data_IF_206483930723
#
_entry.id   IF_206483930723
#
_cell.length_a   1.000
_cell.length_b   1.000
_cell.length_c   1.000
_cell.angle_alpha   90.00
_cell.angle_beta   90.00
_cell.angle_gamma   90.00
#
_symmetry.space_group_name_H-M   'P 1'
#
loop_
_entity.id
_entity.type
_entity.pdbx_description
1 polymer ?
#
# COMPACT_ATOMS: atom_id res chain seq x y z
N UNK A 1 20.47 20.57 -11.36
CA UNK A 1 20.17 20.08 -10.36
C UNK A 1 18.75 19.33 -10.37
N UNK A 2 18.11 19.27 -11.06
CA UNK A 2 15.85 18.73 -11.27
C UNK A 2 16.56 17.14 -11.51
N UNK A 3 17.86 16.48 -11.51
CA UNK A 3 17.98 15.03 -11.94
C UNK A 3 17.98 13.94 -10.81
N UNK A 4 18.23 14.65 -9.75
CA UNK A 4 18.70 14.56 -8.44
C UNK A 4 17.18 14.08 -7.46
N UNK A 5 16.13 14.74 -7.96
CA UNK A 5 14.57 14.47 -7.45
C UNK A 5 13.65 14.07 -8.09
N UNK A 6 14.26 13.66 -9.04
CA UNK A 6 13.49 12.96 -9.90
C UNK A 6 13.81 11.08 -10.10
N UNK A 7 14.91 10.73 -9.68
CA UNK A 7 15.68 9.56 -9.41
C UNK A 7 15.58 9.03 -7.71
N UNK A 8 15.50 10.39 -6.83
CA UNK A 8 14.92 10.16 -5.55
C UNK A 8 13.62 9.57 -5.25
N UNK A 9 12.58 10.18 -6.51
CA UNK A 9 11.35 9.55 -6.83
C UNK A 9 11.15 7.94 -7.17
N UNK A 10 11.52 8.19 -8.46
CA UNK A 10 11.87 6.59 -9.08
C UNK A 10 12.46 5.84 -8.11
N UNK A 11 13.39 5.74 -7.13
CA UNK A 11 14.26 4.78 -6.30
C UNK A 11 13.11 4.49 -4.77
N UNK A 12 11.97 5.70 -4.70
CA UNK A 12 10.89 5.09 -3.63
C UNK A 12 9.77 4.49 -4.80
N UNK A 13 9.48 4.94 -5.91
CA UNK A 13 8.12 4.03 -6.37
C UNK A 13 8.75 2.68 -6.57
N UNK A 14 9.95 2.40 -7.24
CA UNK A 14 10.32 0.99 -7.80
C UNK A 14 10.90 0.13 -6.42
N UNK A 15 10.77 0.74 -5.08
CA UNK A 15 11.33 -0.31 -4.10
C UNK A 15 9.82 -0.91 -3.18
N UNK A 16 10.29 -2.35 -2.78
CA UNK A 16 9.51 -2.71 -1.59
C UNK A 16 8.75 -1.90 -0.41
N UNK A 17 7.94 -2.04 0.13
CA UNK A 17 7.40 -0.80 1.44
C UNK A 17 7.28 -2.38 2.77
N UNK A 18 7.82 -1.00 3.37
CA UNK A 18 8.49 -1.62 4.84
C UNK A 18 7.35 -2.09 5.70
N UNK A 19 7.30 -2.88 6.65
CA UNK A 19 6.48 -3.05 7.41
C UNK A 19 5.54 -1.84 8.17
N UNK A 20 6.55 -1.20 8.77
CA UNK A 20 6.11 0.17 8.88
C UNK A 20 5.21 1.07 8.52
N UNK A 21 5.52 1.29 7.44
CA UNK A 21 4.95 1.64 6.25
C UNK A 21 3.56 1.13 6.18
N UNK A 22 3.72 -0.13 5.97
CA UNK A 22 2.26 -0.59 5.72
C UNK A 22 1.33 -0.56 7.17
N UNK A 23 2.14 -1.01 8.13
CA UNK A 23 1.42 -0.11 9.21
C UNK A 23 0.64 1.11 9.61
N UNK A 24 1.18 1.73 9.16
CA UNK A 24 1.11 3.38 9.25
C UNK A 24 -0.17 3.71 8.36
N UNK A 25 0.00 3.33 7.22
CA UNK A 25 -1.20 3.44 5.70
C UNK A 25 -2.44 2.33 6.49
N UNK A 26 -2.39 1.10 7.28
CA UNK A 26 -3.90 0.68 7.36
C UNK A 26 -4.36 1.36 8.65
N UNK A 27 -3.64 2.22 9.31
CA UNK A 27 -4.27 3.16 9.74
C UNK A 27 -5.05 4.26 8.94
N UNK A 28 -5.22 4.58 8.24
CA UNK A 28 -5.71 5.80 7.44
C UNK A 28 -6.61 5.58 6.42
N UNK A 29 -6.68 3.61 6.31
CA UNK A 29 -7.53 3.33 5.26
C UNK A 29 -8.97 3.00 6.00
N UNK A 30 -9.26 3.49 5.09
CA UNK A 30 -11.20 3.60 6.12
C UNK A 30 -11.99 2.16 5.16
N UNK A 31 -11.52 1.94 4.10
CA UNK A 31 -12.58 1.02 3.46
C UNK A 31 -11.31 -0.25 2.84
N UNK A 32 -11.12 -0.84 3.68
CA UNK A 32 -9.57 -1.80 3.21
C UNK A 32 -10.23 -3.27 2.48
N UNK A 33 -11.65 -2.92 2.49
CA UNK A 33 -12.49 -4.12 1.05
C UNK A 33 -11.91 -3.67 -0.34
N UNK A 34 -12.47 -2.44 -0.57
CA UNK A 34 -11.80 -1.96 -1.52
C UNK A 34 -10.36 -1.76 -1.86
N UNK A 35 -9.53 -1.56 -1.09
CA UNK A 35 -8.10 -1.70 -1.21
C UNK A 35 -7.92 -2.70 -1.42
N UNK A 36 -8.10 -3.72 -0.77
CA UNK A 36 -7.96 -5.47 -1.38
C UNK A 36 -8.20 -5.73 -2.56
N UNK A 37 -8.84 -4.85 -3.25
CA UNK A 37 -9.72 -5.23 -4.52
C UNK A 37 -8.92 -4.58 -5.87
N UNK A 38 -8.10 -3.28 -5.57
CA UNK A 38 -7.12 -2.63 -5.90
C UNK A 38 -5.83 -3.03 -5.83
N UNK A 39 -5.69 -4.05 -5.04
CA UNK A 39 -4.55 -4.89 -4.74
C UNK A 39 -4.61 -6.23 -5.39
N UNK A 40 -5.73 -6.25 -6.01
CA UNK A 40 -5.58 -7.14 -6.77
C UNK A 40 -5.70 -9.06 -5.88
N UNK A 41 -5.91 -8.83 -4.94
CA UNK A 41 -6.39 -10.19 -4.34
C UNK A 41 -7.51 -11.08 -4.32
N UNK A 42 -7.28 -12.13 -4.67
CA UNK A 42 -8.38 -12.56 -4.68
C UNK A 42 -9.79 -12.75 -3.29
N UNK A 43 -11.14 -12.50 -3.89
CA UNK A 43 -11.93 -11.87 -2.86
C UNK A 43 -11.93 -13.37 -2.08
N UNK A 44 -11.74 -14.64 -2.20
CA UNK A 44 -11.67 -15.70 -1.23
C UNK A 44 -10.36 -15.81 0.12
N UNK A 45 -9.40 -14.99 -0.50
CA UNK A 45 -8.29 -14.94 0.27
C UNK A 45 -8.66 -13.47 1.39
N UNK A 46 -9.48 -12.38 0.96
CA UNK A 46 -9.67 -11.40 1.33
C UNK A 46 -10.90 -11.80 2.27
N UNK A 47 -11.61 -12.68 2.29
CA UNK A 47 -12.84 -13.21 3.25
C UNK A 47 -12.57 -13.80 4.30
N UNK A 48 -11.10 -15.06 4.25
CA UNK A 48 -10.41 -15.33 4.69
C UNK A 48 -9.88 -14.63 6.23
N UNK A 49 -9.17 -13.81 5.65
CA UNK A 49 -8.89 -12.39 6.48
C UNK A 49 -9.71 -11.50 7.05
N UNK A 50 -10.79 -11.83 6.68
CA UNK A 50 -11.79 -10.70 7.82
C UNK A 50 -12.53 -11.78 8.77
N UNK A 51 -12.16 -12.79 8.82
CA UNK A 51 -12.76 -13.89 9.75
C UNK A 51 -11.57 -14.09 10.86
N UNK A 52 -10.70 -14.39 10.16
CA UNK A 52 -9.31 -14.31 11.35
C UNK A 52 -8.78 -13.61 11.73
N UNK A 53 -9.33 -11.70 11.63
CA UNK A 53 -8.46 -10.75 12.09
C UNK A 53 -9.86 -9.94 12.85
N UNK A 54 -9.96 -9.49 13.96
CA UNK A 54 -11.30 -8.87 14.60
C UNK A 54 -11.67 -7.63 14.21
N UNK A 55 -10.65 -6.49 14.29
CA UNK A 55 -10.19 -5.31 13.77
C UNK A 55 -9.83 -4.72 12.57
N UNK A 56 -10.65 -3.79 12.25
CA UNK A 56 -10.38 -3.39 10.58
C UNK A 56 -9.12 -2.66 10.39
N UNK A 57 -8.09 -2.42 11.49
CA UNK A 57 -6.78 -2.56 11.28
C UNK A 57 -5.90 -3.62 10.98
N UNK A 58 -5.95 -4.56 11.96
CA UNK A 58 -5.32 -5.69 11.69
C UNK A 58 -6.29 -6.04 10.72
N UNK A 59 -7.08 -6.25 9.65
CA UNK A 59 -7.75 -6.73 8.68
C UNK A 59 -6.81 -6.20 7.41
N UNK A 60 -6.74 -4.85 7.11
CA UNK A 60 -6.12 -3.64 6.45
C UNK A 60 -4.35 -4.32 6.47
N UNK A 61 -4.11 -4.10 7.68
CA UNK A 61 -3.14 -4.83 7.75
C UNK A 61 -2.37 -5.99 6.92
N UNK A 62 -3.09 -6.62 7.60
CA UNK A 62 -3.37 -8.34 6.42
C UNK A 62 -3.10 -8.52 5.36
N UNK A 63 -3.78 -7.88 5.19
CA UNK A 63 -4.54 -7.61 3.51
C UNK A 63 -3.01 -7.02 2.60
N UNK A 64 -2.34 -5.48 3.10
CA UNK A 64 -1.36 -5.17 2.74
C UNK A 64 -0.05 -6.17 2.94
N UNK A 65 0.06 -6.74 4.19
CA UNK A 65 1.19 -7.79 3.99
C UNK A 65 0.72 -8.70 2.97
N UNK A 66 -0.05 -9.52 2.90
CA UNK A 66 -0.40 -10.43 1.96
C UNK A 66 -0.05 -10.24 0.67
N UNK A 67 -0.58 -9.26 -0.22
CA UNK A 67 -0.31 -8.66 -1.29
C UNK A 67 1.49 -8.14 -1.21
N UNK A 68 2.03 -7.49 -0.54
CA UNK A 68 3.46 -7.20 -0.77
C UNK A 68 4.21 -9.07 -0.97
N UNK A 69 3.35 -9.88 0.10
CA UNK A 69 4.52 -11.23 -0.09
C UNK A 69 3.89 -12.03 -1.93
N UNK A 70 2.59 -11.97 -1.92
CA UNK A 70 2.17 -12.19 -3.48
C UNK A 70 2.79 -11.82 -4.35
N UNK A 71 3.30 -10.42 -4.30
CA UNK A 71 3.56 -9.67 -5.51
C UNK A 71 5.02 -9.27 -5.37
N UNK A 72 5.85 -10.28 -3.97
CA UNK A 72 7.63 -9.73 -3.44
C UNK A 72 8.64 -9.51 -5.22
N UNK A 73 9.23 -8.80 -4.99
CA UNK A 73 9.91 -8.34 -6.10
C UNK A 73 9.45 -8.35 -7.80
N UNK A 74 8.10 -8.37 -7.84
CA UNK A 74 7.56 -7.20 -9.36
C UNK A 74 6.97 -6.20 -9.22
N UNK A 75 7.11 -5.52 -10.31
CA UNK A 75 5.98 -4.61 -10.27
C UNK A 75 4.97 -3.89 -9.52
N UNK A 76 4.28 -4.69 -9.64
CA UNK A 76 3.04 -5.22 -8.57
C UNK A 76 3.16 -5.02 -7.06
N UNK A 77 4.89 -5.36 -6.44
CA UNK A 77 4.83 -5.51 -4.98
C UNK A 77 5.59 -4.11 -4.79
N UNK A 78 5.68 -3.59 -5.65
CA UNK A 78 6.24 -2.07 -4.98
C UNK A 78 5.45 -0.37 -4.76
N UNK A 79 6.05 0.00 -4.15
CA UNK A 79 5.24 1.24 -3.93
C UNK A 79 4.19 1.97 -4.70
N UNK A 80 5.25 2.43 -5.50
CA UNK A 80 4.07 3.04 -7.16
C UNK A 80 2.80 2.23 -7.30
N UNK A 81 2.63 1.00 -7.02
CA UNK A 81 1.48 0.60 -7.36
C UNK A 81 0.11 0.44 -6.18
N UNK A 82 1.32 0.47 -5.01
CA UNK A 82 0.45 0.69 -4.03
C UNK A 82 -0.37 2.06 -3.72
N UNK A 83 0.79 2.91 -4.26
CA UNK A 83 0.06 4.74 -4.11
C UNK A 83 -0.98 4.43 -5.15
N UNK A 84 -0.88 3.91 -6.41
CA UNK A 84 -2.37 4.01 -7.42
C UNK A 84 -3.52 2.93 -6.30
N UNK A 85 -3.14 2.07 -5.96
CA UNK A 85 -4.06 1.01 -5.28
C UNK A 85 -5.06 2.05 -4.46
N UNK A 86 -4.41 2.68 -3.67
CA UNK A 86 -4.38 3.48 -2.94
C UNK A 86 -5.79 4.84 -2.85
N UNK A 87 -5.20 5.35 -4.16
CA UNK A 87 -5.73 6.19 -5.08
C UNK A 87 -7.35 5.90 -5.76
N UNK A 88 -7.28 4.89 -5.91
CA UNK A 88 -8.22 4.39 -6.62
C UNK A 88 -9.13 3.75 -5.27
N UNK A 89 -8.74 3.37 -4.03
CA UNK A 89 -9.61 3.21 -3.08
C UNK A 89 -9.74 4.29 -2.45
N UNK A 90 -9.95 5.09 -2.68
CA UNK A 90 -10.17 7.03 -2.30
C UNK A 90 -9.39 7.19 -0.87
N UNK A 91 -8.22 6.67 -1.12
CA UNK A 91 -7.37 6.71 0.42
C UNK A 91 -6.66 8.24 0.53
N UNK A 92 -6.61 8.96 1.54
CA UNK A 92 -6.34 10.29 1.98
C UNK A 92 -4.86 10.13 1.24
N UNK A 93 -4.51 11.01 0.23
CA UNK A 93 -3.09 11.31 -0.67
C UNK A 93 -2.12 11.34 -0.27
N UNK A 94 -2.29 12.81 0.50
CA UNK A 94 -1.35 13.54 1.42
C UNK A 94 -0.89 12.46 2.62
N UNK A 95 -1.76 11.99 2.95
CA UNK A 95 -1.20 11.05 4.19
C UNK A 95 -0.48 9.81 3.24
N UNK A 96 -1.14 9.03 2.34
CA UNK A 96 0.26 8.56 1.34
C UNK A 96 1.58 8.70 1.28
N UNK A 97 1.64 9.94 0.60
CA UNK A 97 2.52 11.06 0.25
C UNK A 97 3.55 11.30 1.79
N UNK A 98 2.57 11.40 2.63
CA UNK A 98 4.09 11.64 3.97
C UNK A 98 4.25 10.05 4.52
N UNK A 99 3.73 9.19 4.04
CA UNK A 99 4.04 7.34 4.60
C UNK A 99 5.40 7.73 3.41
N UNK A 100 5.27 7.69 2.40
CA UNK A 100 5.79 7.03 1.61
C UNK A 100 7.24 8.11 1.35
N UNK A 101 7.46 9.40 1.94
CA UNK A 101 8.17 10.44 1.81
C UNK A 101 8.59 10.81 0.33
N UNK A 102 7.14 10.92 0.08
CA UNK A 102 6.82 11.43 -1.83
C UNK A 102 6.61 13.21 -1.51
N UNK A 103 7.60 13.40 -1.15
CA UNK A 103 7.51 15.16 -1.26
C UNK A 103 8.48 15.66 -2.49
N UNK A 104 7.28 17.01 -3.20
CA UNK A 104 8.69 17.90 -3.91
C UNK A 104 9.32 18.67 -2.55
N UNK A 105 10.82 18.80 -3.01
CA UNK A 105 11.82 19.53 -2.26
C UNK A 105 11.24 20.89 -2.46
#
# INVERSE_FOLDING_TARGET
MANASQQDLEDIFNRDPKDDELYKLSRCVGDWWQLAKELRLDDAEVERMREDYKSALERCYQVLRTWRNKYYGTAEGKVGFLVLACKQANVDQDKVKDIFKIQPR
#
